data_IF_745546404897
#
_entry.id   IF_745546404897
#
_cell.length_a   1.000
_cell.length_b   1.000
_cell.length_c   1.000
_cell.angle_alpha   90.00
_cell.angle_beta   90.00
_cell.angle_gamma   90.00
#
_symmetry.space_group_name_H-M   'P 1'
#
loop_
_entity.id
_entity.type
_entity.pdbx_description
1 polymer ?
#
# COMPACT_ATOMS: atom_id res chain seq x y z
N UNK A 1 28.82 -6.30 7.75
CA UNK A 1 28.36 -7.09 9.27
C UNK A 1 26.96 -7.07 9.64
N UNK A 2 26.27 -8.41 9.16
CA UNK A 2 24.95 -8.81 9.22
C UNK A 2 24.72 -7.74 11.24
N UNK A 3 23.61 -7.29 10.82
CA UNK A 3 22.96 -6.44 12.00
C UNK A 3 21.74 -7.88 12.44
N UNK A 4 21.46 -7.60 13.55
CA UNK A 4 20.13 -8.54 14.49
C UNK A 4 19.09 -7.56 13.95
N UNK A 5 17.97 -7.81 13.28
CA UNK A 5 16.81 -7.16 12.45
C UNK A 5 16.56 -5.91 13.52
N UNK A 6 16.61 -6.38 14.90
CA UNK A 6 16.19 -5.53 16.04
C UNK A 6 16.85 -4.29 16.36
N UNK A 7 18.18 -4.06 15.94
CA UNK A 7 19.00 -3.23 15.77
C UNK A 7 19.02 -2.25 14.63
N UNK A 8 18.10 -2.63 13.58
CA UNK A 8 18.23 -2.23 12.46
C UNK A 8 17.10 -0.60 12.90
N UNK A 9 18.09 0.32 12.41
CA UNK A 9 17.23 1.69 12.53
C UNK A 9 16.15 1.72 11.45
N UNK A 10 14.99 2.19 11.62
CA UNK A 10 13.64 2.07 10.16
C UNK A 10 13.14 3.23 10.29
N UNK A 11 12.97 3.92 8.94
CA UNK A 11 12.25 4.77 8.74
C UNK A 11 10.81 4.24 8.18
N UNK A 12 9.53 3.94 8.75
CA UNK A 12 8.51 3.34 7.84
C UNK A 12 7.79 4.67 7.56
N UNK A 13 7.12 3.96 5.89
CA UNK A 13 5.96 5.37 5.62
C UNK A 13 5.19 4.72 4.98
N UNK A 14 3.61 5.19 5.69
CA UNK A 14 2.82 4.68 5.18
C UNK A 14 1.41 5.75 5.51
N UNK A 15 0.11 5.18 5.28
CA UNK A 15 -0.84 6.67 5.46
C UNK A 15 -2.30 5.66 6.29
N UNK A 16 -2.91 4.76 5.43
CA UNK A 16 -4.13 4.31 5.64
C UNK A 16 -3.93 3.14 6.48
N UNK A 17 -5.20 2.96 6.88
CA UNK A 17 -5.84 1.58 7.78
C UNK A 17 -4.93 0.25 6.84
N UNK A 18 -4.83 -0.57 6.20
CA UNK A 18 -3.73 -1.29 5.21
C UNK A 18 -2.23 -1.08 5.34
N UNK A 19 -1.73 -0.02 5.88
CA UNK A 19 -0.58 0.37 6.77
C UNK A 19 -0.20 -0.57 7.52
N UNK A 20 -0.93 -0.20 8.75
CA UNK A 20 -1.39 -0.37 10.16
C UNK A 20 -0.80 -2.02 10.65
N UNK A 21 -1.01 -2.99 10.07
CA UNK A 21 -0.48 -4.59 10.35
C UNK A 21 1.00 -4.05 10.02
N UNK A 22 1.59 -3.61 9.37
CA UNK A 22 3.08 -3.87 8.90
C UNK A 22 3.60 -3.01 9.79
N UNK A 23 3.14 -1.57 10.66
CA UNK A 23 3.91 -1.23 11.32
C UNK A 23 3.39 -1.66 12.32
N UNK A 24 2.70 -2.29 12.76
CA UNK A 24 2.66 -3.26 14.24
C UNK A 24 3.48 -4.12 14.08
N UNK A 25 3.60 -5.22 13.34
CA UNK A 25 5.12 -6.46 13.35
C UNK A 25 5.87 -5.50 13.29
N UNK A 26 6.72 -4.15 12.76
CA UNK A 26 8.08 -3.83 12.78
C UNK A 26 8.04 -3.35 13.46
N UNK A 27 7.09 -2.68 14.94
CA UNK A 27 7.64 -1.89 15.91
C UNK A 27 7.72 -3.21 17.16
N UNK A 28 7.96 -4.07 16.87
CA UNK A 28 8.29 -4.91 17.90
C UNK A 28 9.47 -5.25 17.23
N UNK A 29 9.56 -5.15 16.61
CA UNK A 29 11.07 -6.14 15.21
C UNK A 29 11.82 -5.72 15.14
N UNK A 30 11.81 -3.88 15.29
CA UNK A 30 13.32 -3.07 14.72
C UNK A 30 13.20 -1.81 15.24
N UNK A 31 14.17 -1.18 15.26
CA UNK A 31 13.94 0.11 15.83
C UNK A 31 13.53 1.49 14.80
N UNK A 32 11.87 1.66 15.43
CA UNK A 32 11.43 2.76 14.49
C UNK A 32 12.09 4.24 14.78
N UNK A 33 12.66 4.54 14.04
CA UNK A 33 13.23 5.91 14.31
C UNK A 33 12.81 6.97 13.86
N UNK A 34 11.67 7.06 12.62
CA UNK A 34 10.55 8.19 12.42
C UNK A 34 9.44 6.94 11.83
N UNK A 35 7.96 7.37 12.05
CA UNK A 35 6.72 7.21 11.44
C UNK A 35 7.11 8.23 10.63
N UNK A 36 7.11 8.12 9.09
CA UNK A 36 6.22 9.01 8.18
C UNK A 36 4.78 9.02 7.49
N UNK A 37 4.00 10.27 7.78
CA UNK A 37 2.91 9.87 7.11
C UNK A 37 2.26 11.25 6.33
N UNK A 38 0.83 10.91 6.05
CA UNK A 38 0.65 12.42 5.69
C UNK A 38 -0.01 13.01 6.69
N UNK A 39 -0.26 14.60 6.28
CA UNK A 39 -0.79 15.56 7.02
C UNK A 39 -2.43 15.28 7.53
N UNK A 40 -2.84 15.84 8.37
CA UNK A 40 -4.14 15.45 8.62
C UNK A 40 -4.65 15.86 7.43
N UNK A 41 -6.19 16.09 7.35
CA UNK A 41 -6.94 16.09 5.94
C UNK A 41 -8.53 16.23 6.56
N UNK A 42 -9.24 17.42 6.32
CA UNK A 42 -10.57 16.88 6.37
C UNK A 42 -11.73 15.22 5.88
N UNK A 43 -11.99 15.11 6.80
CA UNK A 43 -12.60 13.46 6.73
C UNK A 43 -14.45 13.85 7.27
N UNK A 44 -14.54 13.20 7.14
CA UNK A 44 -16.22 12.61 7.44
C UNK A 44 -17.38 13.51 7.03
N UNK A 45 -18.28 13.73 7.36
CA UNK A 45 -19.65 14.78 7.53
C UNK A 45 -19.55 16.53 8.33
N UNK A 46 -19.02 17.23 7.84
CA UNK A 46 -18.54 18.56 8.36
C UNK A 46 -16.87 18.59 8.20
N UNK A 47 -16.42 17.97 7.52
CA UNK A 47 -14.73 18.08 7.01
C UNK A 47 -14.02 18.37 7.67
N UNK A 48 -14.11 18.20 9.45
CA UNK A 48 -13.20 18.32 10.16
C UNK A 48 -11.88 17.42 10.07
N UNK A 49 -10.72 18.43 10.67
CA UNK A 49 -9.23 17.76 10.63
C UNK A 49 -9.20 16.32 10.82
N UNK A 50 -9.17 15.59 10.65
CA UNK A 50 -8.40 13.97 10.99
C UNK A 50 -7.28 13.75 11.02
N UNK A 51 -6.58 12.92 11.80
CA UNK A 51 -5.07 12.38 11.33
C UNK A 51 -5.48 10.92 10.68
N UNK A 52 -4.76 10.53 9.86
CA UNK A 52 -4.23 9.28 9.30
C UNK A 52 -4.45 8.60 10.49
N UNK A 53 -4.73 7.10 9.88
CA UNK A 53 -4.70 5.88 10.87
C UNK A 53 -3.25 5.31 11.28
N UNK A 54 -2.25 5.76 10.46
CA UNK A 54 -0.97 5.54 11.07
C UNK A 54 -0.21 6.22 12.00
N UNK A 55 -0.64 7.53 11.72
CA UNK A 55 -0.29 8.96 12.57
C UNK A 55 -1.12 8.62 14.30
N UNK A 56 -2.52 8.08 14.28
CA UNK A 56 -3.62 7.82 15.20
C UNK A 56 -2.26 6.59 16.12
N UNK A 57 -1.71 5.35 15.21
CA UNK A 57 -1.79 4.38 16.28
C UNK A 57 0.01 4.85 16.11
N UNK A 58 0.62 5.26 15.68
CA UNK A 58 2.03 5.82 16.02
C UNK A 58 1.89 6.37 17.19
N UNK A 59 1.13 7.78 17.79
CA UNK A 59 1.00 8.28 18.87
C UNK A 59 0.67 7.54 19.70
N UNK A 60 -0.23 6.72 20.10
CA UNK A 60 -0.87 5.62 21.19
C UNK A 60 0.51 4.49 21.58
N UNK A 61 1.22 4.37 20.54
CA UNK A 61 2.53 3.61 20.75
C UNK A 61 3.80 4.40 21.46
N UNK A 62 3.43 5.51 21.32
CA UNK A 62 4.86 6.60 21.65
C UNK A 62 6.24 6.58 20.08
N UNK A 63 5.44 6.30 19.27
CA UNK A 63 6.41 6.03 17.99
C UNK A 63 6.46 7.56 17.68
N UNK A 64 7.37 7.77 17.35
CA UNK A 64 8.04 9.27 16.51
C UNK A 64 7.67 9.81 15.50
N UNK A 65 6.47 10.28 15.24
CA UNK A 65 5.41 10.63 14.08
C UNK A 65 5.82 12.10 13.39
N UNK A 66 6.21 11.68 12.14
CA UNK A 66 6.46 13.02 10.82
C UNK A 66 5.22 13.02 9.72
N UNK A 67 4.57 14.36 10.13
CA UNK A 67 3.58 14.84 8.95
C UNK A 67 4.44 16.17 8.33
N UNK A 68 5.35 15.89 7.44
CA UNK A 68 5.70 16.44 5.99
C UNK A 68 4.62 17.12 5.38
N UNK A 69 4.48 18.55 5.09
CA UNK A 69 3.69 18.15 3.61
C UNK A 69 3.97 18.09 2.45
N UNK A 70 5.27 18.00 2.01
CA UNK A 70 6.22 17.16 1.04
C UNK A 70 7.83 16.79 1.95
N UNK A 71 7.94 15.47 1.36
CA UNK A 71 8.87 15.00 1.47
C UNK A 71 10.31 15.37 0.22
N UNK A 72 9.89 16.35 -0.71
CA UNK A 72 10.87 16.84 -1.31
C UNK A 72 11.65 18.56 -0.59
N UNK A 73 10.84 18.48 0.27
CA UNK A 73 11.75 19.94 0.84
C UNK A 73 12.96 19.49 1.36
N UNK A 74 14.16 20.43 1.28
CA UNK A 74 14.92 20.37 1.73
C UNK A 74 15.34 19.78 3.19
N UNK A 75 14.84 20.80 3.76
CA UNK A 75 14.69 20.42 5.68
C UNK A 75 14.24 19.39 6.14
N UNK A 76 13.41 18.61 5.11
CA UNK A 76 12.62 17.15 5.67
C UNK A 76 13.91 16.26 4.70
N UNK A 77 14.26 16.13 4.37
CA UNK A 77 15.42 15.29 3.62
C UNK A 77 16.53 15.41 4.57
N UNK A 78 16.91 16.63 5.37
CA UNK A 78 18.21 16.59 5.94
C UNK A 78 17.22 15.94 7.67
N UNK A 79 16.47 16.26 7.94
CA UNK A 79 15.70 15.37 9.03
C UNK A 79 15.94 14.48 9.46
N UNK A 80 15.13 13.75 7.72
CA UNK A 80 15.20 12.43 8.14
C UNK A 80 16.65 11.59 7.93
N UNK A 81 17.87 12.14 6.77
CA UNK A 81 18.99 12.10 6.88
C UNK A 81 19.79 11.93 8.35
N UNK A 82 19.30 12.91 9.07
CA UNK A 82 20.08 13.17 10.71
C UNK A 82 19.34 11.78 11.74
N UNK A 83 18.42 11.19 11.22
CA UNK A 83 18.12 9.69 12.18
C UNK A 83 18.82 8.53 12.10
N UNK A 84 19.63 8.59 10.79
CA UNK A 84 20.83 7.79 10.29
C UNK A 84 19.89 6.42 10.38
N UNK A 85 19.06 6.27 9.02
CA UNK A 85 17.99 5.33 8.83
C UNK A 85 19.02 3.96 8.25
N UNK A 86 19.32 2.90 8.66
CA UNK A 86 19.32 1.56 7.71
C UNK A 86 18.76 1.29 6.55
N UNK A 87 17.53 1.44 7.17
CA UNK A 87 16.50 1.50 6.17
C UNK A 87 15.13 1.53 6.13
N UNK A 88 14.36 2.16 4.67
CA UNK A 88 13.12 2.73 4.79
C UNK A 88 12.38 1.78 4.26
N UNK A 89 10.99 1.66 5.06
CA UNK A 89 10.18 0.81 4.46
C UNK A 89 8.70 1.54 4.10
N UNK A 90 8.16 1.19 2.86
CA UNK A 90 6.90 1.83 2.53
C UNK A 90 5.59 1.09 2.33
N UNK A 91 4.11 1.34 2.92
CA UNK A 91 3.65 0.36 2.83
C UNK A 91 2.39 2.16 2.60
N UNK A 92 1.60 1.47 1.62
CA UNK A 92 0.76 2.81 0.82
C UNK A 92 0.78 3.87 1.94
N UNK A 93 1.85 4.76 1.18
CA UNK A 93 2.16 5.89 1.41
C UNK A 93 1.18 6.95 0.95
N UNK A 94 0.96 6.84 -0.40
CA UNK A 94 0.28 7.79 -1.26
C UNK A 94 0.73 9.06 -1.96
N UNK A 95 1.72 8.83 -1.72
CA UNK A 95 2.49 9.86 -2.40
C UNK A 95 3.86 9.52 -2.82
N UNK A 96 4.71 10.10 -3.77
CA UNK A 96 5.98 9.81 -4.37
C UNK A 96 7.04 9.93 -3.62
N UNK A 97 8.21 9.09 -3.08
CA UNK A 97 9.03 9.28 -2.02
C UNK A 97 10.29 9.59 -3.29
N UNK A 98 11.12 10.98 -3.08
CA UNK A 98 11.60 11.32 -4.18
C UNK A 98 12.99 10.45 -4.15
N UNK A 99 14.04 10.56 -4.75
CA UNK A 99 15.23 9.22 -4.86
C UNK A 99 16.13 10.01 -3.79
N UNK A 100 16.04 11.48 -3.41
CA UNK A 100 17.24 11.96 -2.60
C UNK A 100 16.66 10.99 -0.87
N UNK A 101 15.28 10.82 -0.92
CA UNK A 101 14.51 10.43 0.59
C UNK A 101 14.98 8.52 0.17
N UNK A 102 15.00 7.93 -0.90
CA UNK A 102 15.19 6.65 -1.33
C UNK A 102 16.47 6.48 -0.84
N UNK A 103 17.42 6.97 -1.23
CA UNK A 103 18.87 6.88 -1.13
C UNK A 103 19.42 7.07 0.22
N UNK A 104 18.54 7.39 1.24
CA UNK A 104 19.01 8.13 2.44
C UNK A 104 19.51 6.55 3.11
N UNK A 105 19.16 5.68 3.53
CA UNK A 105 19.17 4.40 4.07
C UNK A 105 20.37 3.69 3.17
N UNK A 106 21.19 3.05 3.66
CA UNK A 106 22.69 2.31 3.23
C UNK A 106 21.97 0.80 2.62
N UNK A 107 21.17 0.40 3.31
CA UNK A 107 20.48 -1.07 3.00
C UNK A 107 18.79 -1.12 1.65
N UNK A 108 18.75 0.52 1.52
CA UNK A 108 17.92 1.11 0.23
C UNK A 108 16.49 0.95 1.06
N UNK A 109 15.67 1.54 0.28
CA UNK A 109 14.55 1.44 0.70
C UNK A 109 13.62 0.04 0.03
N UNK A 110 12.61 0.01 0.83
CA UNK A 110 11.51 -1.40 0.26
C UNK A 110 9.99 -0.96 0.65
N UNK A 111 9.15 -1.54 -0.34
CA UNK A 111 7.87 -0.89 -0.45
C UNK A 111 6.97 -2.68 -0.74
N UNK A 112 5.60 -2.48 0.16
CA UNK A 112 4.67 -3.41 0.05
C UNK A 112 3.85 -3.25 -0.90
N UNK A 113 3.40 -3.51 -1.99
CA UNK A 113 2.65 -3.79 -3.10
C UNK A 113 1.71 -5.00 -3.22
N UNK A 114 0.08 -4.66 -2.72
CA UNK A 114 -0.48 -5.94 -2.93
C UNK A 114 -0.92 -6.42 -4.48
N UNK A 115 -0.26 -6.89 -4.74
CA UNK A 115 -0.62 -7.38 -6.72
C UNK A 115 0.62 -8.53 -6.40
N UNK A 116 0.59 -9.38 -7.74
CA UNK A 116 1.53 -10.33 -8.25
C UNK A 116 2.23 -9.17 -9.30
N UNK A 117 3.53 -8.67 -8.85
CA UNK A 117 4.15 -7.61 -9.76
C UNK A 117 5.21 -8.90 -10.88
N UNK A 118 4.98 -7.90 -12.11
CA UNK A 118 4.67 -6.93 -12.58
C UNK A 118 3.48 -6.51 -13.41
N UNK A 119 2.44 -7.41 -12.76
CA UNK A 119 1.00 -6.96 -12.64
C UNK A 119 0.50 -5.63 -11.85
N UNK A 120 -0.57 -4.79 -12.42
CA UNK A 120 -0.84 -3.95 -11.53
C UNK A 120 -0.08 -3.06 -10.45
N UNK A 121 1.06 -2.46 -11.48
CA UNK A 121 1.98 -1.61 -10.75
C UNK A 121 0.78 -0.37 -10.61
N UNK A 122 0.89 0.32 -9.82
CA UNK A 122 -0.19 1.58 -9.33
C UNK A 122 -0.72 1.58 -7.93
N UNK A 123 -1.58 2.64 -8.24
CA UNK A 123 -2.55 3.11 -7.17
C UNK A 123 -3.54 1.92 -6.47
N UNK A 124 -4.23 1.07 -7.17
CA UNK A 124 -5.91 0.28 -7.16
C UNK A 124 -5.25 -1.21 -7.56
N UNK A 125 -4.60 -1.73 -6.82
CA UNK A 125 -4.64 -3.29 -7.34
C UNK A 125 -5.14 -4.27 -7.44
N UNK A 126 -5.98 -4.21 -5.84
CA UNK A 126 -6.68 -4.70 -5.42
C UNK A 126 -8.11 -4.83 -5.95
N UNK A 127 -8.83 -3.32 -6.52
CA UNK A 127 -9.96 -3.31 -6.92
C UNK A 127 -9.62 -3.56 -8.29
N UNK A 128 -8.84 -3.50 -8.97
CA UNK A 128 -8.99 -3.81 -10.47
C UNK A 128 -8.29 -4.98 -10.74
N UNK A 129 -7.88 -5.50 -9.71
CA UNK A 129 -8.19 -7.27 -10.12
C UNK A 129 -9.03 -7.87 -9.92
N UNK A 130 -9.73 -7.25 -8.83
CA UNK A 130 -11.27 -8.09 -8.27
C UNK A 130 -12.21 -7.05 -9.48
N UNK A 131 -12.27 -6.34 -10.62
CA UNK A 131 -13.25 -5.70 -11.71
C UNK A 131 -13.00 -6.35 -12.88
N UNK A 132 -11.19 -6.75 -12.77
CA UNK A 132 -10.61 -7.35 -13.83
C UNK A 132 -11.03 -9.43 -13.98
N UNK A 133 -11.76 -9.77 -12.83
CA UNK A 133 -12.21 -11.28 -12.53
C UNK A 133 -11.15 -12.21 -12.52
N UNK A 134 -10.26 -11.51 -12.07
CA UNK A 134 -8.80 -12.32 -11.36
C UNK A 134 -9.39 -13.54 -10.00
N UNK A 135 -9.14 -14.59 -10.40
CA UNK A 135 -9.39 -15.10 -9.39
C UNK A 135 -8.17 -15.26 -8.45
N UNK A 136 -7.25 -14.95 -8.50
CA UNK A 136 -5.62 -14.91 -7.77
C UNK A 136 -4.91 -13.43 -7.88
N UNK A 137 -4.64 -13.37 -6.55
CA UNK A 137 -3.65 -12.27 -6.37
C UNK A 137 -3.07 -12.12 -5.38
N UNK A 138 -1.97 -11.14 -5.08
CA UNK A 138 -1.11 -11.39 -3.82
C UNK A 138 -0.57 -9.97 -3.07
N UNK A 139 1.12 -10.68 -2.49
CA UNK A 139 1.69 -8.97 -2.52
C UNK A 139 3.11 -9.75 -2.81
N UNK A 140 3.69 -8.30 -3.14
CA UNK A 140 5.02 -8.49 -3.67
C UNK A 140 5.93 -7.15 -2.63
N UNK A 141 6.68 -7.70 -2.69
CA UNK A 141 7.75 -6.85 -1.20
C UNK A 141 8.77 -6.79 -2.56
N UNK A 142 9.26 -5.09 -2.99
CA UNK A 142 10.33 -5.23 -3.88
C UNK A 142 11.50 -3.99 -3.25
N UNK A 143 12.87 -3.61 -3.76
CA UNK A 143 13.18 -2.87 -3.52
C UNK A 143 12.19 -1.56 -4.34
N UNK A 144 12.12 -0.47 -3.33
CA UNK A 144 11.52 0.77 -4.58
C UNK A 144 12.67 1.90 -5.34
N UNK A 145 12.17 2.19 -6.36
CA UNK A 145 13.07 3.11 -6.43
C UNK A 145 12.37 4.60 -7.45
N UNK A 146 12.62 4.71 -8.35
CA UNK A 146 12.16 6.31 -8.80
C UNK A 146 10.75 5.75 -9.53
N UNK A 147 11.28 4.83 -9.75
CA UNK A 147 10.21 4.12 -11.13
C UNK A 147 8.81 3.77 -10.64
N UNK A 148 8.21 3.45 -10.97
CA UNK A 148 6.32 3.28 -10.08
C UNK A 148 6.45 1.43 -10.44
N UNK A 149 6.43 1.20 -8.72
CA UNK A 149 6.49 -0.06 -8.25
C UNK A 149 7.53 -0.97 -9.54
N UNK A 150 8.18 -0.69 -10.35
CA UNK A 150 9.21 -1.61 -10.73
C UNK A 150 10.81 -2.14 -10.44
N UNK A 151 10.75 -1.81 -9.11
CA UNK A 151 12.07 -2.13 -8.90
C UNK A 151 12.19 -3.77 -8.40
N UNK A 152 13.61 -4.41 -8.24
CA UNK A 152 13.60 -5.87 -8.11
C UNK A 152 12.92 -6.48 -6.82
N UNK A 153 11.95 -7.72 -7.25
CA UNK A 153 11.55 -8.46 -5.83
C UNK A 153 12.02 -9.21 -5.04
N UNK A 154 11.65 -9.34 -3.74
CA UNK A 154 12.80 -9.26 -2.52
C UNK A 154 11.70 -10.93 -2.34
N UNK A 155 10.38 -10.70 -2.13
CA UNK A 155 9.35 -11.98 -1.69
C UNK A 155 8.26 -11.53 -2.27
N UNK A 156 7.23 -12.72 -2.58
CA UNK A 156 6.14 -12.71 -3.34
C UNK A 156 5.18 -13.67 -2.96
N UNK A 157 3.94 -13.53 -2.21
CA UNK A 157 2.88 -14.61 -2.03
C UNK A 157 2.07 -14.48 -2.52
N UNK A 158 1.40 -15.65 -3.28
CA UNK A 158 -0.04 -15.55 -3.70
C UNK A 158 -0.98 -15.40 -2.78
N UNK A 159 -2.35 -14.83 -3.28
CA UNK A 159 -3.64 -15.48 -2.83
C UNK A 159 -4.86 -15.08 -3.23
N UNK A 160 -5.56 -16.36 -3.21
CA UNK A 160 -6.83 -16.36 -3.82
C UNK A 160 -7.49 -15.54 -3.41
N UNK A 161 -8.80 -14.81 -4.34
CA UNK A 161 -9.39 -14.30 -4.77
C UNK A 161 -10.92 -14.69 -4.31
N UNK A 162 -12.20 -14.42 -3.20
CA UNK A 162 -12.91 -15.51 -2.80
C UNK A 162 -13.68 -14.97 -4.16
N UNK A 163 -15.10 -15.73 -4.53
CA UNK A 163 -16.06 -15.64 -5.73
C UNK A 163 -17.04 -14.44 -5.01
N UNK A 164 -17.22 -14.03 -4.00
CA UNK A 164 -18.12 -13.15 -3.65
C UNK A 164 -17.16 -12.27 -2.55
N UNK A 165 -15.86 -12.30 -2.18
CA UNK A 165 -14.92 -11.52 -1.88
C UNK A 165 -14.93 -9.69 -1.94
N UNK A 166 -14.69 -8.89 -1.64
CA UNK A 166 -15.29 -7.66 -1.78
C UNK A 166 -13.71 -7.03 -1.83
N UNK A 167 -13.50 -5.87 -2.30
CA UNK A 167 -11.98 -5.20 -2.44
C UNK A 167 -12.06 -4.77 -1.27
N UNK A 168 -12.64 -4.82 -0.02
CA UNK A 168 -12.50 -4.30 1.48
C UNK A 168 -12.15 -5.78 2.31
N UNK A 169 -12.73 -6.37 1.91
CA UNK A 169 -11.80 -7.90 2.46
C UNK A 169 -10.80 -8.50 2.19
N UNK A 170 -10.90 -8.36 0.46
CA UNK A 170 -9.41 -8.57 0.38
C UNK A 170 -8.39 -7.87 0.80
N UNK A 171 -7.81 -6.55 1.05
CA UNK A 171 -7.33 -5.62 1.33
C UNK A 171 -7.27 -5.59 2.67
N UNK A 172 -8.31 -6.31 3.76
CA UNK A 172 -7.89 -6.57 5.20
C UNK A 172 -6.38 -8.05 4.93
N UNK A 173 -7.28 -8.77 4.27
CA UNK A 173 -6.24 -10.09 4.34
C UNK A 173 -5.11 -9.95 3.54
N UNK A 174 -4.85 -8.91 2.60
CA UNK A 174 -3.53 -8.40 2.07
C UNK A 174 -2.93 -7.60 2.94
N UNK A 175 -3.24 -7.11 3.84
CA UNK A 175 -2.72 -6.28 4.57
C UNK A 175 -1.52 -6.71 5.69
N UNK A 176 -2.26 -7.94 5.94
CA UNK A 176 -2.11 -9.03 7.10
C UNK A 176 -0.72 -9.59 6.36
N UNK A 177 -0.95 -10.32 5.21
CA UNK A 177 0.16 -10.76 4.35
C UNK A 177 1.00 -9.88 3.87
N UNK A 178 1.48 -8.52 3.92
CA UNK A 178 2.28 -7.58 3.47
C UNK A 178 3.09 -7.50 4.88
N UNK A 179 2.42 -7.34 6.01
CA UNK A 179 2.63 -7.40 7.78
C UNK A 179 4.00 -8.58 7.67
N UNK A 180 3.35 -10.07 7.21
CA UNK A 180 4.10 -11.04 7.35
C UNK A 180 5.56 -11.12 6.64
N UNK A 181 5.14 -10.88 5.25
CA UNK A 181 6.18 -10.68 4.10
C UNK A 181 7.20 -9.41 4.61
N UNK A 182 6.46 -8.65 4.81
CA UNK A 182 7.91 -7.49 5.31
C UNK A 182 8.44 -7.62 6.27
N UNK A 183 8.07 -8.67 7.65
CA UNK A 183 9.39 -8.93 8.59
C UNK A 183 9.98 -9.68 7.77
N UNK A 184 9.73 -10.74 7.39
CA UNK A 184 10.50 -11.59 6.22
C UNK A 184 11.71 -10.95 5.43
N UNK A 185 11.34 -10.34 4.54
CA UNK A 185 12.26 -9.28 4.05
C UNK A 185 13.16 -8.39 4.74
N UNK A 186 13.14 -8.00 5.48
CA UNK A 186 13.94 -7.31 6.53
C UNK A 186 14.63 -7.61 7.54
N UNK A 187 13.95 -9.05 7.63
CA UNK A 187 15.32 -10.25 8.15
C UNK A 187 16.07 -10.70 7.05
N UNK A 188 15.96 -11.07 5.94
CA UNK A 188 16.59 -11.30 4.83
C UNK A 188 17.82 -9.44 4.47
N UNK A 189 17.25 -8.84 4.21
CA UNK A 189 18.44 -7.41 4.50
C UNK A 189 18.96 -7.59 5.62
N UNK A 190 18.67 -7.38 6.70
CA UNK A 190 19.88 -7.50 7.82
C UNK A 190 20.56 -8.45 7.69
N UNK A 191 20.56 -9.63 7.05
CA UNK A 191 21.45 -10.98 7.09
C UNK A 191 22.29 -10.54 5.55
N UNK A 192 21.84 -9.48 5.16
CA UNK A 192 22.83 -9.30 3.64
C UNK A 192 22.23 -10.75 2.51
N UNK A 193 20.82 -11.05 2.46
CA UNK A 193 20.51 -12.38 2.39
C UNK A 193 19.28 -12.05 1.33
N UNK A 194 18.57 -11.16 1.15
CA UNK A 194 17.66 -10.86 0.46
C UNK A 194 17.75 -11.01 -1.24
N UNK A 195 17.10 -11.33 -1.76
CA UNK A 195 16.90 -11.65 -2.95
C UNK A 195 16.67 -10.45 -3.59
N UNK A 196 17.62 -10.20 -5.40
CA UNK A 196 17.09 -8.98 -5.90
C UNK A 196 16.75 -9.75 -7.01
N UNK A 197 15.69 -9.64 -7.72
CA UNK A 197 14.67 -10.67 -8.82
C UNK A 197 14.15 -9.48 -9.38
N UNK A 198 14.67 -9.51 -10.45
CA UNK A 198 14.34 -8.17 -11.44
C UNK A 198 12.91 -8.49 -12.35
N UNK A 199 12.23 -7.53 -12.49
CA UNK A 199 10.69 -7.49 -13.15
C UNK A 199 10.78 -7.35 -14.57
N UNK A 200 9.78 -8.65 -15.20
CA UNK A 200 9.54 -8.46 -16.38
C UNK A 200 8.83 -7.38 -17.03
N UNK A 201 9.65 -6.14 -17.87
CA UNK A 201 9.21 -5.50 -17.43
C UNK A 201 8.19 -4.87 -18.87
N UNK A 202 8.12 -6.13 -19.59
CA UNK A 202 7.29 -6.27 -20.81
C UNK A 202 6.14 -6.88 -20.48
N UNK A 203 5.90 -7.35 -18.84
CA UNK A 203 4.61 -8.23 -18.91
C UNK A 203 3.54 -6.84 -18.06
N UNK A 204 4.14 -5.67 -17.60
CA UNK A 204 4.20 -4.69 -16.64
C UNK A 204 2.63 -4.24 -16.87
N UNK A 205 1.40 -4.10 -15.82
CA UNK A 205 0.43 -3.77 -16.26
C UNK A 205 0.20 -2.56 -15.13
N UNK A 206 -0.46 -1.64 -15.55
CA UNK A 206 -0.59 -0.45 -15.08
C UNK A 206 -2.07 0.15 -14.29
N UNK A 207 -2.31 0.45 -13.09
CA UNK A 207 -3.37 0.93 -12.56
C UNK A 207 -3.59 2.33 -11.97
N UNK A 208 -4.28 2.72 -12.52
CA UNK A 208 -5.07 4.37 -11.75
C UNK A 208 -5.00 4.47 -10.59
N UNK A 209 -5.76 5.54 -10.09
CA UNK A 209 -6.69 6.04 -8.71
C UNK A 209 -7.36 5.68 -9.08
N UNK A 210 -8.64 5.24 -8.25
CA UNK A 210 -10.04 5.28 -8.53
C UNK A 210 -10.69 6.68 -8.40
N UNK A 211 -11.36 6.70 -8.73
CA UNK A 211 -12.31 7.49 -9.33
C UNK A 211 -13.69 7.33 -8.77
N UNK A 212 -14.36 8.24 -8.48
CA UNK A 212 -16.08 7.65 -8.19
C UNK A 212 -16.66 7.53 -9.72
N UNK A 213 -15.88 7.46 -10.74
CA UNK A 213 -16.69 7.10 -12.09
C UNK A 213 -16.79 5.98 -12.22
N UNK A 214 -15.01 5.20 -11.60
CA UNK A 214 -14.94 3.78 -11.81
C UNK A 214 -16.17 3.45 -11.34
N UNK A 215 -17.24 3.46 -10.13
CA UNK A 215 -18.02 2.53 -9.36
C UNK A 215 -19.39 2.58 -10.29
N UNK A 216 -19.64 3.71 -11.84
CA UNK A 216 -20.87 3.46 -12.50
C UNK A 216 -20.39 2.28 -13.24
N UNK A 217 -21.81 1.67 -12.82
CA UNK A 217 -22.53 0.85 -13.77
C UNK A 217 -22.31 0.90 -15.08
N UNK A 218 -22.23 0.30 -15.65
CA UNK A 218 -22.41 -0.05 -17.92
C UNK A 218 -23.24 -1.27 -17.53
N UNK A 219 -24.42 -1.13 -18.18
CA UNK A 219 -25.36 -2.24 -17.83
C UNK A 219 -25.63 -2.65 -19.41
N UNK A 220 -24.36 -2.29 -20.08
CA UNK A 220 -24.84 -2.91 -21.25
C UNK A 220 -23.45 -4.09 -21.28
N UNK A 221 -22.69 -4.38 -20.04
CA UNK A 221 -21.60 -5.21 -19.80
C UNK A 221 -22.39 -6.75 -19.62
N UNK A 222 -21.11 -7.79 -19.47
CA UNK A 222 -21.55 -9.35 -18.93
C UNK A 222 -22.19 -8.96 -17.93
N UNK A 223 -23.13 -9.43 -17.32
CA UNK A 223 -23.27 -9.75 -15.98
C UNK A 223 -22.25 -10.16 -14.98
N UNK A 224 -21.47 -11.29 -15.20
CA UNK A 224 -20.22 -11.55 -14.57
C UNK A 224 -19.40 -10.61 -14.24
N UNK A 225 -19.31 -9.35 -15.34
CA UNK A 225 -18.46 -8.11 -15.33
C UNK A 225 -19.07 -6.94 -14.21
N UNK A 226 -20.46 -7.13 -14.44
CA UNK A 226 -21.30 -5.91 -13.79
C UNK A 226 -20.93 -6.28 -12.11
N UNK A 227 -20.80 -7.92 -11.98
CA UNK A 227 -20.46 -8.23 -9.85
C UNK A 227 -19.33 -8.16 -9.91
N UNK A 228 -18.28 -8.61 -10.46
CA UNK A 228 -16.96 -7.82 -10.37
C UNK A 228 -16.88 -6.55 -10.27
N UNK A 229 -17.31 -5.52 -11.48
CA UNK A 229 -16.94 -4.15 -10.64
C UNK A 229 -18.01 -4.14 -9.58
N UNK A 230 -18.70 -4.54 -9.08
CA UNK A 230 -19.90 -4.43 -7.52
C UNK A 230 -19.07 -4.42 -6.30
N UNK A 231 -18.52 -6.01 -6.21
CA UNK A 231 -17.60 -6.44 -4.97
C UNK A 231 -16.68 -5.90 -5.64
N UNK A 232 -15.45 -4.96 -6.65
CA UNK A 232 -14.61 -4.18 -7.04
C UNK A 232 -14.37 -2.96 -5.91
N UNK A 233 -15.59 -2.28 -6.54
CA UNK A 233 -15.75 -0.58 -5.98
C UNK A 233 -16.50 -1.02 -4.26
N UNK A 234 -16.52 -2.00 -3.68
CA UNK A 234 -17.05 -2.07 -1.96
C UNK A 234 -15.85 -2.22 -1.17
N UNK A 235 -15.92 -1.82 -0.26
CA UNK A 235 -16.10 0.20 0.53
C UNK A 235 -16.23 1.18 -0.31
N UNK A 236 -15.71 1.33 -1.42
CA UNK A 236 -15.36 2.78 -2.09
C UNK A 236 -14.92 2.67 -3.26
N UNK A 237 -15.12 2.97 -4.14
CA UNK A 237 -16.22 3.86 -4.37
C UNK A 237 -17.87 4.00 -4.44
N UNK A 238 -18.11 2.60 -4.05
CA UNK A 238 -19.49 2.02 -3.89
C UNK A 238 -19.65 1.79 -5.71
N UNK A 239 -20.38 1.05 -6.14
CA UNK A 239 -21.05 0.67 -7.56
C UNK A 239 -22.20 1.69 -7.44
N UNK A 240 -22.59 2.26 -8.56
CA UNK A 240 -24.26 2.80 -8.56
C UNK A 240 -24.42 3.16 -9.93
N UNK A 241 -25.60 3.45 -10.10
CA UNK A 241 -26.51 3.14 -11.07
C UNK A 241 -27.54 4.41 -10.91
N UNK A 242 -27.95 4.85 -12.23
CA UNK A 242 -29.33 6.00 -11.55
C UNK A 242 -30.54 5.48 -12.08
N UNK A 243 -31.44 5.81 -11.02
CA UNK A 243 -33.05 5.25 -11.58
C UNK A 243 -34.15 6.56 -11.39
N UNK A 244 -34.70 6.73 -12.60
CA UNK A 244 -35.53 8.06 -12.71
C UNK A 244 -34.87 9.36 -12.41
N UNK A 245 -34.09 9.50 -12.05
CA UNK A 245 -32.86 10.84 -11.69
C UNK A 245 -31.90 10.65 -10.60
N UNK A 246 -32.48 9.38 -9.15
CA UNK A 246 -31.58 9.72 -8.51
C UNK A 246 -30.29 8.88 -8.57
N UNK A 247 -29.18 9.11 -7.67
CA UNK A 247 -28.12 8.23 -8.16
C UNK A 247 -28.36 6.87 -6.93
N UNK A 248 -28.70 5.78 -7.41
CA UNK A 248 -28.90 4.06 -6.77
C UNK A 248 -27.56 3.37 -6.60
N UNK A 249 -26.95 3.24 -5.38
CA UNK A 249 -25.74 2.65 -5.03
C UNK A 249 -26.14 1.08 -4.91
N UNK A 250 -25.29 0.33 -5.14
CA UNK A 250 -25.35 -1.12 -5.30
C UNK A 250 -24.37 -1.81 -4.56
N UNK A 251 -24.53 -2.97 -3.46
CA UNK A 251 -23.25 -3.65 -2.70
C UNK A 251 -23.48 -4.33 -2.99
N UNK A 252 -24.34 -5.43 -3.31
CA UNK A 252 -24.51 -6.77 -4.09
C UNK A 252 -25.05 -7.02 -5.53
N UNK A 253 -24.49 -7.61 -6.27
CA UNK A 253 -24.76 -8.47 -7.44
C UNK A 253 -24.38 -9.68 -7.32
N UNK A 254 -25.71 -10.61 -8.02
CA UNK A 254 -25.70 -11.95 -8.42
C UNK A 254 -25.99 -11.51 -10.33
N UNK A 255 -25.09 -12.81 -11.04
CA UNK A 255 -25.33 -13.09 -12.05
C UNK A 255 -25.72 -14.50 -12.19
#
# INVERSE_FOLDING_TARGET
MSKAPSHLRVIFTGTPEFALPSLRALAGAVQLVAVVTQPDRPAGRGRRLSPPPVAVFARECSLPVMQPPSLRRPEVVRALAALNPDLLVTVAYGRIIPDDVLALPPLGAINAHPSLLPAYRGASPIQRAIADGQTETGVSIIYQTGELDAGDIILQQRAAIGPEETAGDLERRLADLSATLLLEAVRLIAEGRAPRRPQDHAAATYVGKLTKEDGRIDWQRPAEAIVNLVRAMDPWPSAYTFRAGPQVKTWRARA
#
